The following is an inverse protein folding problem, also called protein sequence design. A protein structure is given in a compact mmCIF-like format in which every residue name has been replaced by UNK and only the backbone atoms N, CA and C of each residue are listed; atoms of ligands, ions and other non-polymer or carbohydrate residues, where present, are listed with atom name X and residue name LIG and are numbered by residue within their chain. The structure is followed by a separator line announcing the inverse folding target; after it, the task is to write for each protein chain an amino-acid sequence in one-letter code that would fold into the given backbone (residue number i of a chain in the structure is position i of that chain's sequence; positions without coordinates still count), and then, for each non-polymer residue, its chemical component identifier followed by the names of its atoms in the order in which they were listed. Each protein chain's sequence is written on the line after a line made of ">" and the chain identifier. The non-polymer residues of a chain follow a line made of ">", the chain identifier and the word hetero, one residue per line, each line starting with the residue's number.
data_IF_226427975318
#
_entry.id   IF_226427975318
#
_cell.length_a   1.000
_cell.length_b   1.000
_cell.length_c   1.000
_cell.angle_alpha   90.00
_cell.angle_beta   90.00
_cell.angle_gamma   90.00
#
_symmetry.space_group_name_H-M   'P 1'
#
loop_
_entity.id
_entity.type
_entity.pdbx_description
1 polymer ?
#
# COMPACT_ATOMS: atom_id res chain seq x y z
N UNK A 1 -15.98 21.59 12.08
CA UNK A 1 -15.40 21.41 11.11
C UNK A 1 -15.47 21.84 10.06
N UNK A 2 -14.28 21.95 9.25
CA UNK A 2 -14.12 23.09 8.41
C UNK A 2 -14.80 23.06 7.02
N UNK A 3 -15.32 22.03 6.23
CA UNK A 3 -16.49 22.35 5.52
C UNK A 3 -17.97 21.44 6.06
N UNK A 4 -18.33 21.75 4.97
CA UNK A 4 -20.14 21.26 4.89
C UNK A 4 -20.49 20.25 4.04
N UNK A 5 -19.85 18.89 3.97
CA UNK A 5 -20.18 17.63 3.00
C UNK A 5 -21.38 17.53 2.83
N UNK A 6 -22.31 18.34 3.13
CA UNK A 6 -24.02 17.73 2.59
C UNK A 6 -23.83 19.22 1.63
N UNK A 7 -23.46 20.35 1.48
CA UNK A 7 -23.48 21.27 0.66
C UNK A 7 -22.29 21.93 0.49
N UNK A 8 -21.37 21.34 -0.36
CA UNK A 8 -19.81 21.27 -0.93
C UNK A 8 -19.72 22.39 -1.67
N UNK A 9 -19.71 23.90 -1.94
CA UNK A 9 -19.81 24.84 -3.09
C UNK A 9 -18.28 24.17 -4.18
N UNK A 10 -18.50 24.66 -5.41
CA UNK A 10 -17.40 24.19 -6.31
C UNK A 10 -15.91 25.02 -5.84
N UNK A 11 -16.01 25.97 -5.01
CA UNK A 11 -14.37 25.74 -4.36
C UNK A 11 -13.95 25.11 -3.27
N UNK A 12 -14.76 24.69 -2.68
CA UNK A 12 -14.22 23.78 -1.34
C UNK A 12 -14.06 22.55 -2.36
N UNK A 13 -14.81 21.49 -3.26
CA UNK A 13 -14.71 21.00 -4.04
C UNK A 13 -12.81 20.98 -4.23
N UNK A 14 -12.60 22.56 -5.37
CA UNK A 14 -11.22 22.57 -5.87
C UNK A 14 -10.45 22.27 -4.59
N UNK A 15 -10.73 23.18 -3.68
CA UNK A 15 -9.72 23.14 -2.74
C UNK A 15 -9.17 21.38 -2.25
N UNK A 16 -10.21 20.64 -2.04
CA UNK A 16 -10.02 19.21 -1.66
C UNK A 16 -9.51 18.37 -2.36
N UNK A 17 -9.75 18.75 -3.71
CA UNK A 17 -8.90 17.87 -4.89
C UNK A 17 -7.60 18.39 -4.76
N UNK A 18 -6.94 19.50 -4.68
CA UNK A 18 -5.86 20.55 -5.36
C UNK A 18 -4.91 19.88 -3.17
N UNK A 19 -5.44 19.61 -2.27
CA UNK A 19 -4.97 19.23 -1.41
C UNK A 19 -4.38 17.80 -0.88
N UNK A 20 -5.75 17.36 -1.91
CA UNK A 20 -5.35 15.57 -2.87
C UNK A 20 -4.41 15.26 -3.46
N UNK A 21 -4.58 16.36 -4.40
CA UNK A 21 -3.09 16.10 -5.21
C UNK A 21 -1.87 16.71 -4.44
N UNK A 22 -1.75 17.18 -3.68
CA UNK A 22 -0.56 17.85 -2.99
C UNK A 22 -0.24 16.37 -2.03
N UNK A 23 -1.20 15.89 -1.42
CA UNK A 23 -1.04 14.77 -0.36
C UNK A 23 -0.44 13.39 -1.24
N UNK A 24 -0.78 13.31 -2.68
CA UNK A 24 -0.06 12.19 -3.63
C UNK A 24 0.89 12.63 -3.79
N UNK A 25 1.17 13.67 -3.97
CA UNK A 25 2.68 14.26 -4.67
C UNK A 25 3.93 13.92 -3.55
N UNK A 26 2.86 14.25 -1.88
CA UNK A 26 3.64 14.16 -0.91
C UNK A 26 4.17 12.87 -0.10
N UNK A 27 3.28 11.38 -1.17
CA UNK A 27 3.15 10.47 -0.31
C UNK A 27 4.40 9.50 -1.03
N UNK A 28 4.96 9.64 -1.73
CA UNK A 28 6.21 8.81 -2.66
C UNK A 28 7.44 9.88 -2.04
N UNK A 29 8.87 9.05 -1.65
CA UNK A 29 9.88 9.91 -1.12
C UNK A 29 10.46 9.57 -2.64
N UNK A 30 10.54 7.93 -3.08
CA UNK A 30 11.30 7.41 -4.07
C UNK A 30 10.51 6.30 -4.55
N UNK A 31 10.36 5.94 -5.38
CA UNK A 31 9.71 4.16 -6.02
C UNK A 31 10.70 3.84 -7.00
N UNK A 32 11.06 2.21 -6.96
CA UNK A 32 11.64 1.37 -7.90
C UNK A 32 10.58 0.38 -8.07
N UNK A 33 9.43 0.64 -9.20
CA UNK A 33 8.66 -0.21 -10.22
C UNK A 33 9.03 -1.28 -10.01
N UNK A 34 10.29 -1.34 -10.59
CA UNK A 34 10.48 -3.45 -11.30
C UNK A 34 10.19 -3.79 -10.08
N UNK A 35 11.36 -3.33 -8.95
CA UNK A 35 11.17 -4.18 -8.07
C UNK A 35 9.71 -4.38 -6.75
N UNK A 36 9.12 -3.20 -7.20
CA UNK A 36 8.05 -2.98 -6.49
C UNK A 36 7.85 -3.05 -4.61
N UNK A 37 9.84 -2.15 -4.87
CA UNK A 37 10.16 -1.37 -3.51
C UNK A 37 9.59 0.09 -3.69
N UNK A 38 9.24 0.95 -2.62
CA UNK A 38 8.76 2.49 -2.25
C UNK A 38 9.48 2.74 -1.37
N UNK A 39 9.40 3.67 -0.93
CA UNK A 39 9.56 4.75 0.24
C UNK A 39 8.53 5.45 -0.09
N UNK A 40 7.68 5.63 0.93
CA UNK A 40 6.44 6.45 1.56
C UNK A 40 6.29 7.07 2.82
N UNK A 41 6.15 8.88 2.38
CA UNK A 41 5.78 9.61 3.34
C UNK A 41 4.73 8.74 4.02
N UNK A 42 4.70 8.55 5.40
CA UNK A 42 3.43 7.52 6.38
C UNK A 42 3.18 8.79 7.69
N UNK A 43 1.98 8.58 8.24
CA UNK A 43 1.62 9.31 9.02
C UNK A 43 2.52 9.28 10.27
N UNK A 44 3.49 8.24 10.48
CA UNK A 44 4.14 8.55 11.36
C UNK A 44 5.55 9.05 11.33
N UNK A 45 5.85 9.11 9.84
CA UNK A 45 7.28 9.27 9.36
C UNK A 45 7.53 8.23 7.54
N UNK A 46 8.49 8.47 7.53
CA UNK A 46 8.80 7.67 6.19
C UNK A 46 9.06 6.24 6.82
N UNK A 47 8.14 5.63 5.56
CA UNK A 47 8.24 3.97 5.55
C UNK A 47 8.56 3.37 4.01
N UNK A 48 9.08 2.05 4.42
CA UNK A 48 9.44 1.21 2.89
C UNK A 48 8.81 0.26 2.59
N UNK A 49 7.81 0.11 1.85
CA UNK A 49 6.94 -0.33 1.36
C UNK A 49 6.91 -1.66 0.58
N UNK A 50 7.07 -3.37 0.51
CA UNK A 50 7.81 -4.04 0.12
C UNK A 50 6.35 -4.93 -0.82
N UNK A 51 5.88 -5.21 -1.90
CA UNK A 51 5.18 -5.88 -2.01
C UNK A 51 3.58 -5.67 -1.00
N UNK A 52 3.02 -6.33 -0.32
CA UNK A 52 2.06 -6.39 0.57
C UNK A 52 2.60 -5.81 2.39
N UNK A 53 3.95 -5.47 2.78
CA UNK A 53 5.03 -5.44 3.79
C UNK A 53 5.22 -4.46 3.55
N UNK A 54 5.04 -3.70 4.87
CA UNK A 54 5.84 -2.64 5.24
C UNK A 54 6.61 -2.44 6.07
N UNK A 55 7.69 -1.74 6.19
CA UNK A 55 9.08 -2.03 6.78
C UNK A 55 9.21 -0.97 7.41
N UNK A 56 10.27 -0.62 8.68
CA UNK A 56 10.80 0.25 8.87
C UNK A 56 11.87 0.60 8.74
N UNK A 57 12.03 1.97 8.40
CA UNK A 57 13.27 2.79 7.95
C UNK A 57 13.92 2.92 9.59
N UNK A 58 15.38 2.23 9.62
CA UNK A 58 16.66 2.23 10.73
C UNK A 58 16.84 3.34 11.00
N UNK A 59 17.25 3.82 12.39
CA UNK A 59 17.94 5.18 12.48
C UNK A 59 19.03 5.45 12.32
N UNK A 60 19.64 6.26 11.49
CA UNK A 60 20.91 6.86 11.41
C UNK A 60 21.88 6.59 12.29
N UNK A 61 23.39 6.09 11.66
CA UNK A 61 24.56 5.82 13.27
C UNK A 61 24.42 6.96 13.70
N UNK A 62 23.98 8.20 14.14
CA UNK A 62 23.50 9.20 15.23
C UNK A 62 22.05 8.74 15.80
N UNK A 63 21.60 7.92 15.56
CA UNK A 63 20.46 7.55 16.44
C UNK A 63 19.35 8.28 15.59
N UNK A 64 19.13 9.40 14.56
CA UNK A 64 18.85 10.30 14.60
C UNK A 64 17.68 9.60 13.16
N UNK A 65 16.46 10.57 12.68
CA UNK A 65 15.82 9.76 11.42
C UNK A 65 16.25 10.06 10.37
N UNK A 66 16.04 9.23 9.33
CA UNK A 66 16.52 10.02 7.82
C UNK A 66 15.54 11.33 7.80
N UNK A 67 16.03 12.00 6.76
CA UNK A 67 15.53 13.52 6.52
C UNK A 67 14.79 12.44 5.02
N UNK A 68 14.03 13.83 4.58
CA UNK A 68 13.11 13.13 3.08
C UNK A 68 14.21 13.56 1.82
N UNK A 69 15.29 14.10 2.65
CA UNK A 69 16.47 14.27 1.12
C UNK A 69 17.11 13.19 0.75
N UNK A 70 17.35 12.81 2.36
CA UNK A 70 18.71 11.94 2.81
C UNK A 70 17.47 10.73 1.69
N UNK A 71 16.63 10.58 2.14
CA UNK A 71 15.74 9.36 2.06
C UNK A 71 15.40 9.04 0.19
N UNK A 72 16.18 10.44 -0.58
CA UNK A 72 15.76 10.22 -2.20
C UNK A 72 17.10 9.88 -2.69
N UNK A 73 18.46 9.90 -2.21
CA UNK A 73 19.19 9.54 -2.31
C UNK A 73 20.16 8.54 -1.73
N UNK A 74 19.32 7.45 -1.12
CA UNK A 74 19.79 6.04 -0.94
C UNK A 74 19.11 5.45 -1.83
N UNK A 75 20.00 4.20 -2.05
CA UNK A 75 19.86 3.46 -3.29
C UNK A 75 19.32 2.37 -2.82
N UNK A 76 18.49 1.81 -3.83
CA UNK A 76 17.46 0.68 -3.66
C UNK A 76 18.77 -0.84 -2.87
N UNK A 77 19.48 -1.01 -3.33
CA UNK A 77 20.52 -2.07 -2.29
C UNK A 77 20.51 -1.82 -0.60
N UNK A 78 20.69 -0.41 -0.26
CA UNK A 78 20.58 -0.20 1.06
C UNK A 78 18.89 -0.88 1.22
N UNK A 79 18.08 -0.19 0.35
CA UNK A 79 16.30 -0.47 1.24
C UNK A 79 16.09 -1.87 0.90
N UNK A 80 16.69 -2.51 0.35
CA UNK A 80 17.04 -4.15 0.55
C UNK A 80 17.42 -4.73 1.90
N UNK A 81 18.80 -4.16 1.98
CA UNK A 81 19.55 -4.79 3.29
C UNK A 81 18.43 -4.14 4.79
N UNK A 82 17.84 -3.08 4.54
CA UNK A 82 16.70 -2.44 5.66
C UNK A 82 15.42 -3.69 5.42
N UNK A 83 15.00 -4.03 4.43
CA UNK A 83 14.28 -5.01 4.18
C UNK A 83 14.85 -6.60 4.99
N UNK A 84 15.56 -6.94 4.39
CA UNK A 84 16.63 -8.45 4.82
C UNK A 84 16.37 -8.55 6.32
N UNK A 85 16.91 -7.23 6.57
CA UNK A 85 16.99 -7.42 8.31
C UNK A 85 16.04 -7.44 8.98
N UNK A 86 14.40 -7.25 8.52
CA UNK A 86 13.25 -7.43 9.20
C UNK A 86 12.44 -8.60 9.02
N UNK A 87 12.78 -8.94 7.64
CA UNK A 87 12.12 -10.21 6.96
C UNK A 87 12.88 -10.91 6.35
N UNK A 88 14.18 -11.68 6.52
CA UNK A 88 15.00 -12.63 6.01
C UNK A 88 14.52 -13.59 4.82
N UNK A 89 13.15 -14.18 4.76
CA UNK A 89 12.54 -14.12 3.47
C UNK A 89 11.68 -13.21 2.34
N UNK A 90 11.93 -11.90 2.21
CA UNK A 90 11.37 -10.84 1.67
C UNK A 90 11.86 -10.95 0.40
N UNK A 91 12.93 -11.69 -0.32
CA UNK A 91 12.97 -11.73 -1.71
C UNK A 91 13.77 -13.41 -2.00
N UNK A 92 12.44 -14.02 -1.33
CA UNK A 92 12.70 -15.02 -1.69
C UNK A 92 11.43 -15.52 -2.27
N UNK A 93 12.03 -16.43 -3.74
CA UNK A 93 10.75 -16.69 -4.60
C UNK A 93 9.78 -17.19 -3.66
N UNK A 94 8.59 -16.29 -3.80
CA UNK A 94 7.61 -17.36 -2.91
C UNK A 94 7.22 -18.54 -3.99
N UNK A 95 7.34 -19.95 -3.40
CA UNK A 95 7.09 -20.97 -4.56
C UNK A 95 5.47 -20.52 -4.23
N UNK A 96 5.15 -20.70 -5.63
CA UNK A 96 3.42 -20.55 -6.18
C UNK A 96 3.02 -21.40 -5.26
N UNK A 97 2.39 -20.92 -4.48
CA UNK A 97 1.43 -21.93 -3.40
C UNK A 97 0.71 -22.78 -4.59
N UNK A 98 0.46 -24.03 -4.59
CA UNK A 98 -0.41 -24.58 -6.10
C UNK A 98 -1.97 -23.83 -5.37
N UNK A 99 -2.16 -22.97 -6.40
CA UNK A 99 -3.51 -22.42 -6.41
C UNK A 99 -4.79 -23.69 -5.70
N UNK A 100 -5.42 -23.81 -4.59
CA UNK A 100 -5.82 -25.17 -4.23
C UNK A 100 -6.64 -25.46 -4.90
N UNK A 101 -6.90 -26.12 -5.77
CA UNK A 101 -7.93 -27.07 -6.99
C UNK A 101 -9.48 -26.79 -6.54
N UNK A 102 -9.65 -25.42 -6.30
CA UNK A 102 -11.18 -25.96 -5.92
C UNK A 102 -11.99 -26.34 -7.09
N UNK A 103 -12.68 -27.33 -6.48
CA UNK A 103 -13.52 -28.59 -6.34
C UNK A 103 -14.37 -28.51 -7.54
N UNK A 104 -14.14 -28.76 -8.92
CA UNK A 104 -14.91 -28.51 -9.69
C UNK A 104 -16.63 -29.52 -9.28
N UNK A 105 -17.41 -28.87 -9.46
CA UNK A 105 -18.98 -29.76 -9.82
C UNK A 105 -19.35 -30.18 -9.05
N UNK A 106 -20.74 -29.92 -8.07
CA UNK A 106 -21.65 -30.99 -8.39
C UNK A 106 -23.03 -29.94 -8.85
N UNK A 107 -23.26 -30.12 -10.23
CA UNK A 107 -24.46 -29.83 -10.81
C UNK A 107 -25.14 -30.86 -10.04
N UNK A 108 -26.78 -30.88 -9.90
CA UNK A 108 -27.41 -31.52 -10.03
C UNK A 108 -29.03 -31.50 -8.57
N UNK A 109 -30.10 -30.50 -9.16
CA UNK A 109 -30.97 -31.13 -8.01
C UNK A 109 -32.18 -29.84 -8.69
N UNK A 110 -32.52 -30.16 -9.79
CA UNK A 110 -33.70 -29.10 -10.48
C UNK A 110 -34.95 -29.62 -8.94
N UNK A 111 -36.38 -28.64 -9.03
CA UNK A 111 -37.65 -28.58 -8.47
C UNK A 111 -37.37 -27.89 -6.74
N UNK A 112 -38.67 -27.18 -6.87
CA UNK A 112 -39.85 -26.41 -7.47
C UNK A 112 -39.85 -24.53 -7.34
N UNK A 113 -40.41 -24.08 -8.15
CA UNK A 113 -41.54 -23.02 -7.33
C UNK A 113 -42.55 -23.07 -6.40
N UNK A 114 -42.65 -22.87 -5.17
CA UNK A 114 -43.79 -22.72 -3.76
C UNK A 114 -44.20 -21.68 -4.79
N UNK A 115 -46.36 -21.82 -4.57
CA UNK A 115 -46.90 -20.44 -5.14
C UNK A 115 -46.91 -19.43 -4.40
N UNK A 116 -47.28 -18.08 -4.93
CA UNK A 116 -48.14 -17.06 -4.25
C UNK A 116 -49.52 -17.59 -3.63
N UNK A 117 -49.96 -17.28 -2.42
CA UNK A 117 -51.01 -17.07 -2.20
C UNK A 117 -51.75 -15.94 -1.62
N UNK A 118 -52.39 -15.03 -2.25
CA UNK A 118 -53.32 -14.51 -1.78
C UNK A 118 -53.38 -13.03 -1.42
#
# INVERSE_FOLDING_TARGET
>A
KRYNFENLSQNDIQELIDAKLEKEANRYIQQWETEKISIENARWGPIVKFEKNIFKIPRTKAGEKYEVEDLKEVVLEEVKKWITAQDKNAFKEKAKKPAAKKPAAKKAGAKKPAAKKK
#
